data_IF_662782464212
#
_entry.id   IF_662782464212
#
_cell.length_a   1.000
_cell.length_b   1.000
_cell.length_c   1.000
_cell.angle_alpha   90.00
_cell.angle_beta   90.00
_cell.angle_gamma   90.00
#
_symmetry.space_group_name_H-M   'P 1'
#
loop_
_entity.id
_entity.type
_entity.pdbx_description
1 polymer ?
#
# COMPACT_ATOMS: atom_id res chain seq x y z
N UNK A 1 38.66 1.59 -25.72
CA UNK A 1 37.51 1.95 -26.08
C UNK A 1 36.98 2.03 -24.14
N UNK A 2 36.73 3.29 -23.54
CA UNK A 2 36.38 3.53 -22.19
C UNK A 2 35.18 3.76 -22.05
N UNK A 3 34.70 2.47 -20.96
CA UNK A 3 33.46 2.63 -20.40
C UNK A 3 33.18 4.28 -19.34
N UNK A 4 32.32 4.57 -20.01
CA UNK A 4 31.84 5.63 -18.91
C UNK A 4 31.11 5.25 -18.12
N UNK A 5 30.71 5.12 -16.83
CA UNK A 5 29.91 4.92 -16.03
C UNK A 5 29.40 6.44 -15.77
N UNK A 6 27.94 6.31 -16.05
CA UNK A 6 26.70 7.28 -15.50
C UNK A 6 26.44 7.11 -14.16
N UNK A 7 26.88 7.27 -13.31
CA UNK A 7 26.51 7.49 -11.68
C UNK A 7 25.39 8.83 -11.57
N UNK A 8 23.96 8.75 -11.94
CA UNK A 8 22.54 9.41 -11.14
C UNK A 8 22.76 9.25 -9.95
N UNK A 9 23.41 10.46 -9.22
CA UNK A 9 22.98 11.25 -7.97
C UNK A 9 21.40 11.75 -8.03
N UNK A 10 20.64 10.46 -7.67
CA UNK A 10 19.35 11.67 -7.11
C UNK A 10 19.49 12.56 -5.75
N UNK A 11 19.24 13.50 -6.11
CA UNK A 11 19.40 14.57 -5.17
C UNK A 11 17.98 14.65 -4.87
N UNK A 12 17.57 14.20 -3.21
CA UNK A 12 16.11 14.57 -3.08
C UNK A 12 16.28 15.67 -2.08
N UNK A 13 15.42 17.10 -3.13
CA UNK A 13 15.35 18.31 -2.52
C UNK A 13 14.15 17.99 -1.80
N UNK A 14 14.39 18.17 -0.21
CA UNK A 14 13.48 18.47 0.99
C UNK A 14 13.23 19.89 0.74
N UNK A 15 11.98 20.28 0.44
CA UNK A 15 11.31 21.37 0.66
C UNK A 15 10.85 21.80 1.67
N UNK A 16 11.71 22.23 3.26
CA UNK A 16 11.05 22.09 4.21
C UNK A 16 10.27 24.15 3.80
N UNK A 17 9.05 23.63 4.00
CA UNK A 17 8.19 24.76 3.82
C UNK A 17 7.36 25.14 5.66
N UNK A 18 8.14 26.32 5.89
CA UNK A 18 7.99 26.84 7.51
C UNK A 18 6.11 26.84 7.47
N UNK A 19 5.38 26.10 8.48
CA UNK A 19 4.33 26.08 9.25
C UNK A 19 4.63 26.09 10.73
N UNK A 20 4.73 27.09 10.72
CA UNK A 20 4.93 27.44 12.79
C UNK A 20 3.94 27.95 13.14
N UNK A 21 3.23 28.60 12.59
CA UNK A 21 2.29 29.76 13.59
C UNK A 21 0.63 29.50 12.97
N UNK A 22 0.18 28.30 13.10
CA UNK A 22 -1.30 28.19 12.93
C UNK A 22 -2.26 27.80 13.83
N UNK A 23 -1.48 27.15 14.77
CA UNK A 23 -1.59 26.31 16.12
C UNK A 23 -1.70 27.02 17.29
N UNK A 24 -2.90 28.06 17.51
CA UNK A 24 -2.71 28.41 19.06
C UNK A 24 -4.18 28.69 18.74
N UNK A 25 -4.70 28.05 19.87
CA UNK A 25 -6.81 27.91 20.30
C UNK A 25 -7.31 27.51 19.55
N UNK A 26 -7.25 26.00 20.26
CA UNK A 26 -8.58 25.90 20.76
C UNK A 26 -8.54 24.76 21.86
N UNK A 27 -8.79 25.64 23.14
CA UNK A 27 -8.46 24.40 24.63
C UNK A 27 -9.77 24.54 24.75
N UNK A 28 -10.51 23.26 24.94
CA UNK A 28 -11.16 22.89 26.46
C UNK A 28 -11.91 21.78 26.08
N UNK A 29 -11.91 20.69 26.94
CA UNK A 29 -12.64 20.01 27.78
C UNK A 29 -12.49 18.58 27.68
N UNK A 30 -12.40 17.65 28.04
CA UNK A 30 -12.43 16.47 28.65
C UNK A 30 -11.42 15.25 28.53
N UNK A 31 -10.75 15.02 29.75
CA UNK A 31 -10.06 13.82 29.87
C UNK A 31 -11.18 12.75 29.72
N UNK A 32 -11.17 11.62 28.86
CA UNK A 32 -11.09 10.13 29.14
C UNK A 32 -10.09 9.29 28.78
N UNK A 33 -9.21 8.47 29.41
CA UNK A 33 -8.02 8.10 28.85
C UNK A 33 -8.80 6.22 28.90
N UNK A 34 -9.34 5.57 28.00
CA UNK A 34 -9.45 4.35 27.66
C UNK A 34 -8.66 4.17 26.58
N UNK A 35 -7.65 3.86 26.70
CA UNK A 35 -6.77 3.10 25.74
C UNK A 35 -6.99 1.92 25.50
N UNK A 36 -7.56 2.31 23.92
CA UNK A 36 -8.16 0.73 23.23
C UNK A 36 -7.59 0.77 22.08
N UNK A 37 -6.39 0.00 21.87
CA UNK A 37 -5.79 -0.10 20.82
C UNK A 37 -6.13 -1.04 19.82
N UNK A 38 -7.56 0.14 19.42
CA UNK A 38 -8.45 0.08 17.99
C UNK A 38 -7.74 0.34 16.77
N UNK A 39 -7.32 0.11 15.83
CA UNK A 39 -7.89 0.50 14.72
C UNK A 39 -8.71 1.75 14.30
N UNK A 40 -8.31 2.54 13.84
CA UNK A 40 -9.71 3.42 13.16
C UNK A 40 -10.48 3.02 12.69
N UNK A 41 -11.75 3.52 13.01
CA UNK A 41 -13.10 2.51 12.09
C UNK A 41 -13.31 3.66 11.00
N UNK A 42 -12.68 4.96 10.70
CA UNK A 42 -12.89 5.61 9.84
C UNK A 42 -11.76 6.67 9.93
N UNK A 43 -11.27 7.02 8.86
CA UNK A 43 -10.86 8.31 8.38
C UNK A 43 -11.33 9.15 7.81
N UNK A 44 -11.32 10.54 8.87
CA UNK A 44 -12.48 11.69 8.46
C UNK A 44 -14.23 11.29 8.63
N UNK A 45 -14.56 10.84 7.26
CA UNK A 45 -16.16 10.81 7.13
C UNK A 45 -16.16 9.60 6.43
N UNK A 46 -14.79 8.47 6.21
CA UNK A 46 -14.78 7.60 5.16
C UNK A 46 -14.82 6.31 5.74
N UNK A 47 -15.97 5.62 5.55
CA UNK A 47 -15.84 4.20 6.22
C UNK A 47 -14.32 3.44 5.76
N UNK A 48 -14.46 2.66 6.77
CA UNK A 48 -13.53 1.20 6.70
C UNK A 48 -14.03 0.58 5.50
N UNK A 49 -13.74 0.18 4.04
CA UNK A 49 -14.54 -1.10 3.65
C UNK A 49 -13.44 -1.92 3.75
N UNK A 50 -14.07 -3.25 3.24
CA UNK A 50 -13.53 -4.75 3.12
C UNK A 50 -13.43 -4.90 1.69
N UNK A 51 -12.86 -5.80 1.86
CA UNK A 51 -12.29 -6.75 0.21
C UNK A 51 -13.82 -7.31 0.05
N UNK A 52 -14.27 -6.53 -0.92
CA UNK A 52 -15.12 -7.36 -1.90
C UNK A 52 -15.53 -8.08 -2.84
N UNK A 53 -14.26 -8.66 -3.08
CA UNK A 53 -13.85 -9.56 -4.67
C UNK A 53 -15.30 -9.73 -6.09
N UNK A 54 -14.98 -9.26 -6.80
CA UNK A 54 -16.33 -9.70 -7.87
C UNK A 54 -16.13 -10.88 -8.07
N UNK A 55 -16.60 -11.75 -8.53
CA UNK A 55 -16.87 -13.27 -9.46
C UNK A 55 -15.62 -13.10 -10.41
N UNK A 56 -15.14 -12.52 -11.21
CA UNK A 56 -14.04 -12.49 -12.30
C UNK A 56 -12.85 -12.23 -11.01
N UNK A 57 -12.44 -11.12 -10.50
CA UNK A 57 -11.26 -11.27 -9.32
C UNK A 57 -11.51 -12.52 -9.10
N UNK A 58 -11.93 -13.42 -7.91
CA UNK A 58 -12.10 -14.55 -7.51
C UNK A 58 -11.47 -15.63 -8.07
N UNK A 59 -12.40 -15.47 -9.69
CA UNK A 59 -11.77 -16.44 -10.70
C UNK A 59 -10.39 -16.16 -11.31
N UNK A 60 -9.88 -15.44 -11.40
CA UNK A 60 -8.62 -14.77 -11.79
C UNK A 60 -7.76 -15.25 -10.85
N UNK A 61 -7.63 -15.53 -9.66
CA UNK A 61 -6.62 -16.63 -8.49
C UNK A 61 -7.18 -17.57 -8.14
N UNK A 62 -8.62 -18.64 -8.39
CA UNK A 62 -9.16 -19.52 -8.19
C UNK A 62 -8.01 -20.85 -7.97
N UNK A 63 -7.56 -21.14 -8.99
CA UNK A 63 -6.52 -21.94 -9.71
C UNK A 63 -5.21 -21.97 -8.94
N UNK A 64 -5.08 -20.83 -8.25
CA UNK A 64 -3.76 -20.19 -7.82
C UNK A 64 -2.68 -20.97 -6.93
N UNK A 65 -1.32 -20.55 -6.78
CA UNK A 65 -0.92 -21.16 -5.52
C UNK A 65 -0.53 -20.57 -4.02
N UNK A 66 -0.71 -20.47 -3.11
CA UNK A 66 -0.79 -20.13 -1.68
C UNK A 66 1.08 -19.80 -1.66
N UNK A 67 1.21 -18.28 -1.96
CA UNK A 67 2.38 -17.70 -1.10
C UNK A 67 2.61 -17.61 0.20
N UNK A 68 3.49 -17.94 0.72
CA UNK A 68 3.75 -17.57 2.25
C UNK A 68 4.72 -16.72 2.51
N UNK A 69 5.20 -15.43 3.06
CA UNK A 69 6.15 -14.73 3.44
C UNK A 69 6.19 -15.00 5.21
N UNK A 70 6.56 -16.13 5.64
CA UNK A 70 6.92 -16.74 6.86
C UNK A 70 7.51 -15.35 7.93
N UNK A 71 8.49 -14.79 7.51
CA UNK A 71 9.30 -13.77 8.00
C UNK A 71 8.23 -12.40 8.54
N UNK A 72 7.55 -12.25 7.85
CA UNK A 72 6.64 -11.44 8.16
C UNK A 72 4.80 -11.48 7.83
N UNK A 73 4.74 -12.50 7.97
CA UNK A 73 3.62 -13.45 8.23
C UNK A 73 2.60 -13.24 7.85
N UNK A 74 2.58 -12.86 6.05
CA UNK A 74 1.74 -12.48 5.31
C UNK A 74 1.64 -13.65 4.16
N UNK A 75 0.56 -14.10 3.85
CA UNK A 75 0.19 -14.96 2.36
C UNK A 75 -0.71 -14.54 1.59
N UNK A 76 -0.51 -14.59 -0.20
CA UNK A 76 -1.40 -14.24 -0.86
C UNK A 76 -1.70 -15.53 -1.54
N UNK A 77 -2.91 -15.66 -2.30
CA UNK A 77 -3.02 -16.37 -3.00
C UNK A 77 -2.10 -16.00 -4.73
N UNK A 78 -1.64 -16.53 -5.01
CA UNK A 78 -0.93 -15.73 -6.72
C UNK A 78 -1.50 -16.96 -7.38
N UNK A 79 -1.39 -16.49 -9.38
CA UNK A 79 -2.08 -17.09 -10.12
C UNK A 79 -0.63 -17.86 -10.12
N UNK A 80 -0.73 -19.17 -10.82
CA UNK A 80 0.48 -20.40 -10.98
C UNK A 80 0.98 -20.32 -11.61
N UNK A 81 1.09 -19.54 -12.56
CA UNK A 81 2.19 -19.39 -13.63
C UNK A 81 3.32 -18.24 -12.79
N UNK A 82 2.96 -17.30 -11.74
CA UNK A 82 3.55 -16.42 -10.95
C UNK A 82 5.01 -16.93 -10.71
N UNK A 83 5.82 -16.28 -10.98
CA UNK A 83 7.39 -16.58 -10.35
C UNK A 83 7.96 -16.22 -9.52
N UNK A 84 8.55 -16.86 -8.41
CA UNK A 84 9.54 -15.83 -7.43
C UNK A 84 10.60 -15.00 -7.97
N UNK A 85 10.31 -13.67 -7.87
CA UNK A 85 11.83 -13.06 -7.92
C UNK A 85 12.66 -12.67 -6.42
N UNK A 86 12.33 -12.12 -5.95
CA UNK A 86 13.31 -11.64 -4.69
C UNK A 86 12.47 -12.24 -3.61
N UNK A 87 12.82 -12.61 -2.45
CA UNK A 87 12.70 -12.82 -1.57
C UNK A 87 13.64 -12.51 -0.33
N UNK A 88 13.71 -11.78 0.66
CA UNK A 88 14.38 -11.16 1.08
C UNK A 88 13.42 -10.64 2.80
N UNK A 89 14.41 -10.49 3.80
CA UNK A 89 13.29 -10.16 5.53
C UNK A 89 12.83 -9.18 5.26
N UNK A 90 12.69 -8.08 4.24
CA UNK A 90 12.28 -6.65 4.18
C UNK A 90 11.51 -6.57 2.75
N UNK A 91 11.61 -7.73 2.13
CA UNK A 91 10.91 -7.40 0.78
C UNK A 91 10.69 -8.75 0.25
N UNK A 92 9.35 -8.73 -0.21
CA UNK A 92 9.01 -9.93 -1.35
C UNK A 92 8.74 -9.24 -2.69
N UNK A 93 9.15 -10.14 -4.26
CA UNK A 93 8.76 -9.54 -5.54
C UNK A 93 7.96 -11.09 -5.80
N UNK A 94 7.00 -10.91 -7.08
CA UNK A 94 6.50 -12.38 -7.81
C UNK A 94 6.00 -11.70 -8.94
N UNK A 95 6.21 -12.27 -10.06
CA UNK A 95 5.77 -12.14 -11.13
C UNK A 95 5.28 -13.09 -11.90
N UNK A 96 4.43 -12.48 -12.92
CA UNK A 96 3.83 -13.30 -14.08
C UNK A 96 3.38 -12.69 -15.68
N UNK A 97 3.66 -12.95 -16.77
CA UNK A 97 2.74 -12.44 -17.88
C UNK A 97 2.49 -10.90 -18.08
N UNK A 98 3.77 -10.17 -17.72
CA UNK A 98 4.17 -8.81 -17.15
C UNK A 98 3.30 -7.98 -16.14
N UNK A 99 2.86 -8.83 -15.56
CA UNK A 99 2.08 -8.39 -13.98
C UNK A 99 3.24 -8.50 -12.96
N UNK A 100 3.03 -7.64 -11.64
CA UNK A 100 3.91 -7.98 -10.38
C UNK A 100 3.79 -7.51 -9.52
N UNK A 101 3.85 -8.25 -8.20
CA UNK A 101 3.64 -7.83 -6.83
C UNK A 101 4.89 -7.83 -6.22
N UNK A 102 5.31 -6.63 -5.64
CA UNK A 102 6.11 -6.39 -4.54
C UNK A 102 5.97 -5.79 -3.30
N UNK A 103 6.26 -6.28 -2.53
CA UNK A 103 6.07 -6.19 -0.87
C UNK A 103 7.14 -5.28 -0.45
N UNK A 104 6.79 -5.15 0.46
CA UNK A 104 8.03 -4.02 1.46
C UNK A 104 7.93 -3.68 3.02
N UNK A 105 8.25 -3.75 3.42
CA UNK A 105 8.14 -3.78 5.33
C UNK A 105 9.44 -3.07 5.65
N UNK A 106 8.62 -2.16 5.95
CA UNK A 106 9.50 -1.20 7.00
C UNK A 106 9.48 -0.81 8.26
N UNK A 107 10.71 -1.23 8.98
CA UNK A 107 10.70 -0.98 10.71
C UNK A 107 10.61 0.19 11.06
N UNK A 108 9.52 1.05 11.63
CA UNK A 108 9.30 2.11 12.33
C UNK A 108 9.43 2.27 13.42
N UNK A 109 10.57 2.07 14.43
CA UNK A 109 10.58 1.99 15.54
C UNK A 109 9.97 3.54 16.64
N UNK A 110 10.18 4.52 16.18
CA UNK A 110 10.04 5.69 16.74
C UNK A 110 8.10 6.18 16.45
N UNK A 111 7.72 4.97 15.41
CA UNK A 111 6.27 5.84 14.47
C UNK A 111 5.03 4.99 15.83
N UNK A 112 5.43 4.68 16.67
CA UNK A 112 4.45 3.58 17.38
C UNK A 112 2.70 4.62 17.81
N UNK A 113 3.36 5.89 18.31
CA UNK A 113 2.41 6.53 18.93
C UNK A 113 2.30 7.91 17.48
N UNK A 114 2.52 7.63 16.37
CA UNK A 114 1.84 8.29 15.30
C UNK A 114 1.30 8.08 14.07
N UNK A 115 1.15 6.39 14.21
CA UNK A 115 0.60 5.65 12.45
C UNK A 115 -0.78 6.24 12.82
N UNK A 116 -1.88 6.51 13.44
CA UNK A 116 -2.90 6.97 13.00
C UNK A 116 -2.73 8.50 12.51
N UNK A 117 -1.50 9.63 12.52
CA UNK A 117 -2.23 10.27 12.08
C UNK A 117 -1.10 10.42 10.95
N UNK A 118 0.00 8.66 10.76
CA UNK A 118 0.61 9.44 9.47
C UNK A 118 -0.18 8.33 8.33
N UNK A 119 -0.94 7.55 8.80
CA UNK A 119 -2.05 7.10 7.88
C UNK A 119 -2.97 7.44 7.35
N UNK A 120 -3.61 8.61 7.89
CA UNK A 120 -4.01 9.61 7.94
C UNK A 120 -4.09 10.82 6.83
N UNK A 121 -2.57 10.86 6.98
CA UNK A 121 -1.53 11.75 6.08
C UNK A 121 -1.71 11.12 4.83
N UNK A 122 -1.53 10.03 5.04
CA UNK A 122 -1.36 9.00 3.94
C UNK A 122 -2.90 9.31 2.81
N UNK A 123 -3.74 8.85 3.50
CA UNK A 123 -5.32 8.89 2.72
C UNK A 123 -5.30 10.33 2.25
N UNK A 124 -5.25 11.73 2.99
CA UNK A 124 -5.66 13.21 2.15
C UNK A 124 -4.30 13.32 1.33
N UNK A 125 -3.05 12.83 1.45
CA UNK A 125 -2.02 12.54 0.22
C UNK A 125 -2.64 11.95 -0.99
N UNK A 126 -3.27 10.70 -0.95
CA UNK A 126 -3.92 9.77 -2.16
C UNK A 126 -5.11 10.42 -2.54
N UNK A 127 -6.02 11.14 -1.83
CA UNK A 127 -6.70 12.21 -2.30
C UNK A 127 -6.70 13.09 -2.80
N UNK A 128 -5.47 13.57 -2.57
CA UNK A 128 -5.03 15.24 -3.15
C UNK A 128 -4.79 14.84 -4.31
N UNK A 129 -3.72 13.62 -4.50
CA UNK A 129 -3.49 12.79 -6.20
C UNK A 129 -4.74 12.56 -6.98
N UNK A 130 -5.77 12.28 -6.40
CA UNK A 130 -7.18 11.93 -6.83
C UNK A 130 -7.61 12.97 -7.28
N UNK A 131 -7.56 13.85 -6.62
CA UNK A 131 -8.08 15.68 -7.57
C UNK A 131 -7.37 15.59 -8.69
N UNK A 132 -6.45 16.18 -8.71
CA UNK A 132 -5.27 16.40 -9.49
C UNK A 132 -5.14 15.38 -10.69
N UNK A 133 -5.72 14.26 -10.58
CA UNK A 133 -5.93 13.22 -11.77
C UNK A 133 -4.84 12.11 -11.94
N UNK A 134 -3.59 12.23 -10.93
CA UNK A 134 -2.73 10.90 -10.28
C UNK A 134 -3.11 9.91 -9.98
N UNK A 135 -4.35 9.53 -9.42
CA UNK A 135 -4.98 8.36 -8.93
C UNK A 135 -6.24 8.39 -9.34
N UNK A 136 -6.80 7.31 -9.81
CA UNK A 136 -8.42 7.43 -10.66
C UNK A 136 -9.06 6.16 -9.36
N UNK A 137 -8.62 5.94 -8.33
CA UNK A 137 -9.29 5.41 -7.37
C UNK A 137 -8.28 5.49 -5.93
N UNK A 138 -9.08 6.01 -4.98
CA UNK A 138 -8.26 5.94 -3.38
C UNK A 138 -9.75 5.33 -2.25
N UNK A 139 -9.43 4.23 -1.50
CA UNK A 139 -9.82 3.70 -0.46
C UNK A 139 -9.41 3.57 0.59
N UNK A 140 -10.19 3.53 1.74
CA UNK A 140 -9.74 3.25 3.03
C UNK A 140 -10.04 1.92 3.13
N UNK A 141 -9.30 0.92 3.12
CA UNK A 141 -9.82 -0.71 3.02
C UNK A 141 -8.67 -1.39 3.98
N UNK A 142 -9.65 -2.11 4.75
CA UNK A 142 -9.19 -3.18 5.75
C UNK A 142 -8.76 -4.94 4.65
N UNK A 143 -7.17 -5.09 5.12
CA UNK A 143 -6.97 -6.58 4.15
C UNK A 143 -6.79 -6.83 5.60
N UNK A 144 -7.25 -8.23 5.96
CA UNK A 144 -7.99 -9.04 6.94
C UNK A 144 -7.46 -8.66 8.25
N UNK A 145 -8.51 -7.69 8.46
CA UNK A 145 -8.83 -6.92 9.47
C UNK A 145 -7.91 -5.72 9.52
N UNK A 146 -6.87 -5.43 8.97
CA UNK A 146 -5.80 -4.61 9.11
C UNK A 146 -6.16 -3.10 8.05
N UNK A 147 -6.22 -2.25 8.82
CA UNK A 147 -7.30 -0.87 7.91
C UNK A 147 -5.81 0.04 6.96
N UNK A 148 -5.89 -0.09 5.84
CA UNK A 148 -4.72 0.58 5.09
C UNK A 148 -5.29 1.64 4.12
N UNK A 149 -5.00 2.51 3.64
CA UNK A 149 -4.48 3.58 2.46
C UNK A 149 -4.48 2.65 0.93
N UNK A 150 -5.71 2.22 0.53
CA UNK A 150 -5.59 1.42 -1.72
C UNK A 150 -5.56 3.01 -2.11
N UNK A 151 -5.01 3.05 -3.16
CA UNK A 151 -5.14 4.01 -3.92
C UNK A 151 -4.42 2.99 -5.66
N UNK A 152 -5.29 3.60 -6.79
CA UNK A 152 -4.66 2.94 -8.18
C UNK A 152 -4.16 4.48 -8.87
N UNK A 153 -3.05 4.37 -9.46
CA UNK A 153 -2.68 5.25 -10.41
C UNK A 153 -3.80 5.05 -11.62
N UNK A 154 -3.98 6.87 -12.18
CA UNK A 154 -4.53 6.66 -13.40
C UNK A 154 -3.54 6.76 -14.40
N UNK A 155 -4.35 6.12 -15.43
CA UNK A 155 -4.23 5.45 -16.58
C UNK A 155 -3.01 6.57 -17.57
N UNK A 156 -1.38 6.04 -17.37
CA UNK A 156 -0.17 6.81 -17.80
C UNK A 156 -0.90 7.06 -19.72
N UNK A 157 0.08 8.39 -19.80
CA UNK A 157 -0.17 8.67 -21.18
C UNK A 157 0.77 7.49 -22.03
N UNK A 158 1.54 6.88 -22.20
CA UNK A 158 2.36 6.07 -22.65
C UNK A 158 1.81 4.44 -22.30
N UNK A 159 1.66 3.55 -23.05
CA UNK A 159 1.11 2.11 -22.50
C UNK A 159 2.10 1.25 -22.40
N UNK A 160 3.19 1.40 -22.37
CA UNK A 160 3.93 1.11 -21.80
C UNK A 160 4.98 1.49 -20.23
N UNK A 161 4.47 2.89 -19.90
CA UNK A 161 4.31 3.63 -18.39
C UNK A 161 3.66 2.15 -17.54
N UNK A 162 4.86 2.21 -16.51
CA UNK A 162 4.03 1.16 -14.96
C UNK A 162 2.66 1.81 -15.00
N UNK A 163 2.06 1.50 -14.56
CA UNK A 163 0.55 1.51 -13.68
C UNK A 163 0.48 1.05 -12.86
N UNK A 164 -0.15 1.03 -11.36
CA UNK A 164 0.48 1.01 -9.80
C UNK A 164 -1.41 0.79 -9.34
N UNK A 165 -1.44 -0.47 -8.48
CA UNK A 165 -2.43 -0.90 -7.79
C UNK A 165 -1.85 -0.77 -6.60
N UNK A 166 -1.87 0.22 -5.35
CA UNK A 166 -1.18 0.47 -4.35
C UNK A 166 -2.00 0.45 -3.03
N UNK A 167 -1.36 -0.30 -1.84
CA UNK A 167 -1.74 -0.97 -0.45
C UNK A 167 -0.62 -0.37 0.54
N UNK A 168 -1.36 0.37 1.60
CA UNK A 168 -0.09 0.79 3.06
C UNK A 168 -0.80 0.34 4.20
N UNK A 169 0.05 0.12 5.20
CA UNK A 169 -0.86 0.21 6.36
C UNK A 169 0.18 0.20 7.22
N UNK A 170 -0.07 0.65 8.37
CA UNK A 170 0.95 0.35 9.80
C UNK A 170 0.03 -0.54 10.70
N UNK A 171 1.23 -1.71 10.93
CA UNK A 171 1.07 -2.59 11.98
C UNK A 171 1.40 -2.94 13.14
N UNK A 172 1.69 -3.71 14.46
CA UNK A 172 2.33 -4.03 15.05
C UNK A 172 3.24 -5.43 14.89
N UNK A 173 4.03 -5.92 14.34
CA UNK A 173 4.36 -7.39 14.22
C UNK A 173 5.45 -7.30 15.14
N UNK A 174 6.15 -9.02 15.48
CA UNK A 174 7.24 -9.40 16.01
C UNK A 174 7.82 -8.04 17.31
N UNK A 175 6.75 -7.25 18.08
CA UNK A 175 7.68 -6.17 18.79
C UNK A 175 7.62 -4.89 18.14
N UNK A 176 7.65 -4.77 17.00
CA UNK A 176 8.01 -3.57 16.19
C UNK A 176 6.95 -3.44 15.32
N UNK A 177 6.81 -1.31 15.76
CA UNK A 177 6.11 -0.87 14.52
C UNK A 177 6.63 -0.83 13.25
N UNK A 178 5.80 -1.33 12.01
CA UNK A 178 5.87 -1.59 10.48
C UNK A 178 5.36 -0.72 9.78
N UNK A 179 5.55 -0.26 8.78
CA UNK A 179 4.63 -0.09 7.18
C UNK A 179 4.89 -1.21 6.61
N UNK A 180 3.87 -1.53 5.91
CA UNK A 180 3.83 -2.36 5.10
C UNK A 180 3.09 -1.72 4.08
N UNK A 181 3.93 -1.72 2.81
CA UNK A 181 3.55 -1.47 1.10
C UNK A 181 3.45 -2.85 0.27
N UNK A 182 2.74 -2.66 0.02
CA UNK A 182 2.12 -3.34 -1.37
C UNK A 182 1.93 -2.89 -2.66
N UNK A 183 2.85 -3.51 -3.76
CA UNK A 183 2.33 -2.63 -4.74
C UNK A 183 2.29 -3.70 -5.78
N UNK A 184 0.63 -3.69 -6.46
CA UNK A 184 0.94 -4.60 -7.59
C UNK A 184 0.81 -3.89 -8.84
N UNK A 185 1.55 -4.35 -10.05
CA UNK A 185 1.61 -3.39 -11.23
C UNK A 185 1.80 -4.39 -12.84
N UNK A 186 1.46 -3.38 -13.66
CA UNK A 186 1.87 -3.77 -15.23
C UNK A 186 2.00 -2.32 -15.65
N UNK A 187 2.23 -2.51 -16.86
CA UNK A 187 2.15 -1.57 -18.36
C UNK A 187 0.86 -1.17 -18.17
N UNK A 188 0.66 0.40 -18.83
CA UNK A 188 -0.54 0.99 -18.42
C UNK A 188 -1.28 0.26 -19.57
N UNK A 189 -1.22 0.18 -21.09
CA UNK A 189 -1.62 -0.20 -21.77
C UNK A 189 -2.57 -2.24 -21.24
N UNK A 190 -1.93 -2.42 -20.90
CA UNK A 190 -2.11 -4.01 -20.30
C UNK A 190 -2.65 -4.17 -18.88
N UNK A 191 -2.92 -3.02 -18.59
CA UNK A 191 -3.43 -2.47 -16.72
C UNK A 191 -4.83 -3.71 -17.37
N UNK A 192 -5.87 -3.28 -17.98
CA UNK A 192 -7.13 -3.72 -18.32
C UNK A 192 -7.43 -5.12 -18.21
N UNK A 193 -6.07 -5.84 -18.88
CA UNK A 193 -6.06 -7.24 -18.80
C UNK A 193 -5.71 -7.39 -17.57
N UNK A 194 -4.88 -7.12 -16.94
CA UNK A 194 -4.60 -7.71 -15.43
C UNK A 194 -5.36 -7.39 -14.43
N UNK A 195 -6.28 -6.16 -14.49
CA UNK A 195 -7.14 -5.75 -13.46
C UNK A 195 -7.62 -6.72 -12.22
N UNK A 196 -8.41 -7.74 -12.70
CA UNK A 196 -9.28 -8.78 -11.92
C UNK A 196 -8.38 -9.44 -11.51
N UNK A 197 -6.97 -9.61 -11.59
CA UNK A 197 -5.86 -10.54 -11.12
C UNK A 197 -5.27 -9.80 -10.13
N UNK A 198 -5.32 -8.83 -10.30
CA UNK A 198 -3.87 -7.79 -9.38
C UNK A 198 -5.25 -7.21 -8.35
N UNK A 199 -6.09 -6.98 -8.41
CA UNK A 199 -7.58 -6.91 -6.94
C UNK A 199 -7.46 -8.51 -6.05
N UNK A 200 -8.12 -9.63 -6.98
CA UNK A 200 -7.94 -10.85 -6.78
C UNK A 200 -6.60 -10.93 -5.96
N UNK A 201 -5.69 -10.98 -5.96
CA UNK A 201 -4.48 -11.11 -5.22
C UNK A 201 -4.37 -9.96 -3.94
N UNK A 202 -4.27 -8.66 -4.39
CA UNK A 202 -4.85 -7.96 -3.06
C UNK A 202 -5.87 -8.51 -2.00
N UNK A 203 -7.00 -8.58 -3.04
CA UNK A 203 -7.87 -9.39 -1.51
C UNK A 203 -7.72 -10.50 -0.78
N UNK A 204 -7.00 -11.05 -1.75
CA UNK A 204 -6.49 -12.76 -0.97
C UNK A 204 -5.61 -12.73 0.14
N UNK A 205 -5.07 -11.18 0.38
CA UNK A 205 -4.09 -11.03 1.12
C UNK A 205 -4.23 -11.56 2.62
N UNK A 206 -3.69 -11.97 3.58
CA UNK A 206 -3.54 -12.26 4.74
C UNK A 206 -2.72 -11.88 5.62
N UNK A 207 -2.77 -11.42 6.82
CA UNK A 207 -1.92 -10.75 7.01
C UNK A 207 -2.13 -10.82 8.75
N UNK A 208 -1.05 -11.14 9.72
CA UNK A 208 -0.93 -11.42 10.98
C UNK A 208 -0.55 -9.89 11.59
N UNK A 209 -1.43 -8.94 12.21
CA UNK A 209 -1.22 -7.98 12.75
C UNK A 209 -1.26 -8.00 14.53
#
# INVERSE_FOLDING_TARGET
MKKVSLIVAMVFVVAACNLSEKFKKSSTSNSDSSSSSGNPSKIGNDPVEQPNPTAAQSAAIANGQTVKWDQQGITWTLPANWKKQDVRNESLSYGGDGAFLSVVVSVMPQMEKMTDVSIKAMYEGAKTNQKIGKNDEVRWLALDGLPGVGFRESKQEMAGDIRRLEWQAYRTYAGSTQLVTMILSTDSGNFPKHQDELYGILYSTKIVH
#
